data_IF_337003764195
#
_entry.id   IF_337003764195
#
_cell.length_a   1.000
_cell.length_b   1.000
_cell.length_c   1.000
_cell.angle_alpha   90.00
_cell.angle_beta   90.00
_cell.angle_gamma   90.00
#
_symmetry.space_group_name_H-M   'P 1'
#
loop_
_entity.id
_entity.type
_entity.pdbx_description
1 polymer ?
#
# COMPACT_ATOMS: atom_id res chain seq x y z
N UNK A 1 -1.48 -1.64 -2.42
CA UNK A 1 -1.22 -2.24 -0.77
C UNK A 1 -2.15 -0.40 -0.13
N UNK A 2 -2.36 -0.94 0.91
CA UNK A 2 -3.06 0.21 2.39
C UNK A 2 -2.85 0.06 3.64
N UNK A 3 -2.08 0.75 4.40
CA UNK A 3 -1.53 0.15 5.60
C UNK A 3 -0.34 1.09 6.02
N UNK A 4 -0.48 1.76 7.37
CA UNK A 4 0.85 2.75 8.05
C UNK A 4 2.05 2.04 7.56
N UNK A 5 3.40 2.73 8.46
CA UNK A 5 4.62 2.86 7.74
C UNK A 5 5.12 1.65 8.55
N UNK A 6 5.62 0.38 8.49
CA UNK A 6 6.00 -0.55 9.35
C UNK A 6 5.10 -2.19 9.46
N UNK A 7 4.24 -1.54 8.84
CA UNK A 7 3.48 -2.59 8.73
C UNK A 7 3.50 -4.02 7.82
N UNK A 8 4.69 -3.78 7.21
CA UNK A 8 5.44 -5.08 6.55
C UNK A 8 4.41 -5.15 4.80
N UNK A 9 3.90 -3.79 4.40
CA UNK A 9 3.49 -3.98 2.98
C UNK A 9 4.56 -4.50 2.11
N UNK A 10 5.66 -3.68 1.88
CA UNK A 10 7.01 -3.94 0.81
C UNK A 10 7.35 -5.43 1.39
N UNK A 11 7.42 -5.69 2.58
CA UNK A 11 7.85 -7.28 2.68
C UNK A 11 7.09 -8.13 1.87
N UNK A 12 5.54 -8.09 2.47
CA UNK A 12 4.47 -8.45 1.49
C UNK A 12 4.43 -8.55 0.10
N UNK A 13 4.70 -7.50 -0.57
CA UNK A 13 4.97 -7.16 -1.96
C UNK A 13 5.72 -8.04 -2.38
N UNK A 14 6.89 -7.97 -1.96
CA UNK A 14 8.55 -8.88 -2.54
C UNK A 14 7.98 -10.43 -2.51
N UNK A 15 7.19 -10.61 -1.59
CA UNK A 15 6.99 -12.49 -1.72
C UNK A 15 5.44 -12.69 -1.83
N UNK A 16 4.93 -11.65 -2.70
CA UNK A 16 3.77 -12.21 -3.30
C UNK A 16 3.31 -11.54 -4.76
N UNK A 17 4.22 -10.52 -4.90
CA UNK A 17 3.73 -9.90 -6.67
C UNK A 17 5.24 -9.94 -7.20
N UNK A 18 4.98 -10.84 -8.62
CA UNK A 18 6.26 -9.83 -9.56
C UNK A 18 5.53 -9.12 -10.56
N UNK A 19 5.59 -7.71 -9.72
CA UNK A 19 4.56 -6.47 -10.46
C UNK A 19 5.56 -5.32 -10.41
N UNK A 20 5.24 -4.29 -11.23
CA UNK A 20 5.46 -3.33 -11.27
C UNK A 20 5.41 -2.52 -10.38
N UNK A 21 6.64 -2.22 -9.13
CA UNK A 21 6.30 -1.56 -7.78
C UNK A 21 6.20 0.02 -8.09
N UNK A 22 5.40 0.73 -8.09
CA UNK A 22 5.14 2.23 -7.99
C UNK A 22 5.00 2.76 -6.70
N UNK A 23 5.77 3.92 -6.23
CA UNK A 23 5.48 4.42 -4.98
C UNK A 23 5.83 5.73 -5.18
N UNK A 24 4.53 6.69 -4.63
CA UNK A 24 4.70 7.98 -4.79
C UNK A 24 6.21 8.90 -4.45
N UNK A 25 6.86 8.43 -3.69
CA UNK A 25 8.50 8.50 -3.34
C UNK A 25 9.35 8.73 -4.37
N UNK A 26 9.32 7.33 -5.50
CA UNK A 26 10.03 7.39 -6.88
C UNK A 26 9.73 8.35 -8.18
N UNK A 27 8.63 9.82 -7.10
CA UNK A 27 8.23 10.68 -8.43
C UNK A 27 8.66 12.02 -7.67
N UNK A 28 9.12 12.19 -6.44
CA UNK A 28 9.91 13.34 -5.82
C UNK A 28 8.32 13.61 -5.07
N UNK A 29 7.83 13.02 -4.63
CA UNK A 29 6.53 12.98 -3.75
C UNK A 29 5.30 14.00 -5.35
N UNK A 30 5.36 13.93 -6.44
CA UNK A 30 4.43 14.30 -7.50
C UNK A 30 3.20 13.90 -7.82
N UNK A 31 2.25 13.51 -6.85
CA UNK A 31 1.21 12.75 -7.20
C UNK A 31 0.52 12.38 -9.13
N UNK A 32 0.42 13.89 -9.28
CA UNK A 32 0.20 13.85 -11.23
C UNK A 32 1.68 12.91 -11.71
N UNK A 33 2.86 12.90 -11.96
CA UNK A 33 3.66 12.01 -12.16
C UNK A 33 3.15 10.57 -11.86
N UNK A 34 3.18 9.98 -11.21
CA UNK A 34 2.72 8.75 -10.72
C UNK A 34 1.82 8.37 -11.39
N UNK A 35 0.76 9.14 -10.97
CA UNK A 35 -0.60 8.74 -12.04
C UNK A 35 -0.28 8.31 -13.49
N UNK A 36 0.37 9.50 -13.82
CA UNK A 36 0.60 9.47 -15.34
C UNK A 36 1.29 7.87 -15.47
N UNK A 37 2.51 7.90 -14.65
CA UNK A 37 3.31 6.71 -14.94
C UNK A 37 2.44 4.96 -15.02
N UNK A 38 1.50 5.05 -13.76
CA UNK A 38 0.45 3.99 -13.50
C UNK A 38 0.13 3.88 -14.78
N UNK A 39 -0.61 5.03 -15.24
CA UNK A 39 -1.39 4.87 -16.47
C UNK A 39 -0.90 4.33 -17.81
N UNK A 40 0.46 4.53 -17.97
CA UNK A 40 0.90 4.31 -19.22
C UNK A 40 1.00 2.86 -19.10
N UNK A 41 1.55 1.90 -17.77
CA UNK A 41 1.83 0.57 -17.52
C UNK A 41 0.65 0.26 -17.32
N UNK A 42 -0.50 0.84 -17.21
CA UNK A 42 -1.63 -0.11 -17.51
C UNK A 42 -2.30 0.00 -19.69
N UNK A 43 -1.65 1.14 -19.74
CA UNK A 43 -2.05 1.32 -21.09
C UNK A 43 -1.27 -0.14 -21.69
N UNK A 44 -0.01 -0.39 -21.31
CA UNK A 44 1.07 -1.22 -22.02
C UNK A 44 0.35 -2.77 -21.34
N UNK A 45 -0.69 -2.52 -20.79
CA UNK A 45 -1.29 -4.19 -19.90
C UNK A 45 -0.24 -4.80 -18.56
N UNK A 46 0.48 -3.93 -18.17
CA UNK A 46 1.35 -4.25 -17.49
C UNK A 46 -0.18 -4.52 -15.95
N UNK A 47 0.97 -5.44 -15.07
CA UNK A 47 0.26 -5.53 -13.63
C UNK A 47 0.91 -4.17 -12.63
N UNK A 48 0.51 -3.69 -11.94
CA UNK A 48 1.21 -2.79 -11.08
C UNK A 48 0.62 -2.84 -9.69
N UNK A 49 1.91 -2.55 -8.53
CA UNK A 49 1.53 -2.38 -7.56
C UNK A 49 1.74 -1.19 -6.39
N UNK A 50 1.02 -0.62 -6.12
CA UNK A 50 0.94 0.70 -5.42
C UNK A 50 1.53 0.36 -3.91
N UNK A 51 2.96 0.86 -3.75
CA UNK A 51 3.68 0.70 -2.54
C UNK A 51 3.63 1.80 -1.43
N UNK A 52 2.50 2.38 -1.76
CA UNK A 52 2.41 3.82 -0.86
C UNK A 52 1.42 3.43 0.88
N UNK A 53 0.88 4.48 1.47
CA UNK A 53 0.21 3.99 2.84
C UNK A 53 -1.23 4.02 2.16
N UNK A 54 -1.49 4.35 1.33
CA UNK A 54 -2.76 5.02 1.09
C UNK A 54 -3.99 4.57 1.99
N UNK A 55 -3.93 5.72 3.15
CA UNK A 55 -4.32 5.80 4.01
C UNK A 55 -6.19 6.22 4.27
N UNK A 56 -6.88 7.21 3.29
CA UNK A 56 -7.39 7.72 3.29
C UNK A 56 -8.13 7.10 1.68
N UNK A 57 -9.37 7.01 1.59
CA UNK A 57 -10.49 6.70 0.64
C UNK A 57 -10.30 7.82 -0.62
N UNK A 58 -9.75 8.92 -0.11
CA UNK A 58 -9.61 10.03 -1.45
C UNK A 58 -8.29 9.65 -1.96
N UNK A 59 -7.24 9.02 -1.78
CA UNK A 59 -6.25 8.48 -2.50
C UNK A 59 -6.48 7.04 -2.86
N UNK A 60 -7.23 6.72 -2.44
CA UNK A 60 -7.62 5.07 -3.26
C UNK A 60 -8.64 5.22 -4.01
N UNK A 61 -9.41 5.99 -3.77
CA UNK A 61 -10.36 6.72 -5.07
C UNK A 61 -9.19 6.86 -6.72
N UNK A 62 -8.36 7.93 -6.45
CA UNK A 62 -7.61 7.71 -7.61
C UNK A 62 -7.04 7.10 -8.22
N UNK A 63 -6.36 6.16 -7.79
CA UNK A 63 -6.16 4.54 -8.51
C UNK A 63 -7.01 3.71 -9.14
N UNK A 64 -7.95 3.58 -8.21
CA UNK A 64 -9.31 2.79 -8.42
C UNK A 64 -9.72 3.36 -9.68
N UNK A 65 -10.22 4.49 -9.89
CA UNK A 65 -10.50 5.28 -10.97
C UNK A 65 -10.07 5.48 -12.21
N UNK A 66 -8.84 5.14 -11.81
CA UNK A 66 -7.62 5.11 -13.16
C UNK A 66 -7.82 3.51 -13.54
N UNK A 67 -7.72 2.75 -12.52
CA UNK A 67 -7.66 1.44 -13.29
C UNK A 67 -8.67 0.74 -13.53
N UNK A 68 -9.97 1.30 -13.26
CA UNK A 68 -11.05 1.06 -13.73
C UNK A 68 -11.61 1.67 -15.25
N UNK A 69 -10.40 2.99 -15.68
CA UNK A 69 -10.82 3.46 -16.95
C UNK A 69 -9.57 2.39 -17.71
N UNK A 70 -9.49 1.67 -17.66
CA UNK A 70 -8.41 0.47 -18.58
C UNK A 70 -8.99 -1.17 -17.90
N UNK A 71 -9.88 -0.84 -17.56
CA UNK A 71 -10.57 -2.27 -17.07
C UNK A 71 -9.69 -2.87 -16.39
N UNK A 72 -8.88 -2.67 -15.22
CA UNK A 72 -7.77 -3.14 -14.66
C UNK A 72 -8.81 -3.66 -13.29
N UNK A 73 -8.54 -4.76 -12.97
CA UNK A 73 -9.17 -5.59 -11.79
C UNK A 73 -8.44 -5.21 -10.83
N UNK A 74 -8.80 -4.38 -9.50
CA UNK A 74 -8.57 -3.88 -8.29
C UNK A 74 -8.65 -4.36 -7.35
N UNK A 75 -7.39 -4.96 -6.89
CA UNK A 75 -7.55 -5.69 -5.53
C UNK A 75 -6.78 -4.90 -4.28
N UNK A 76 -7.15 -4.45 -3.20
CA UNK A 76 -7.29 -3.79 -2.26
C UNK A 76 -6.44 -5.14 -0.76
N UNK A 77 -5.36 -4.64 -0.58
CA UNK A 77 -4.83 -5.32 0.65
C UNK A 77 -4.62 -4.45 1.87
N UNK A 78 -4.86 -4.72 3.02
CA UNK A 78 -5.45 -4.02 4.06
C UNK A 78 -3.96 -4.84 4.98
N UNK A 79 -3.30 -4.39 5.53
CA UNK A 79 -2.11 -4.48 6.22
C UNK A 79 -2.59 -4.41 7.66
N UNK A 80 -3.73 -4.95 8.33
CA UNK A 80 -3.83 -4.95 9.76
C UNK A 80 -3.22 -4.84 10.95
N UNK A 81 -1.71 -4.30 10.99
CA UNK A 81 -0.82 -4.14 12.02
C UNK A 81 -1.25 -3.97 13.37
N UNK A 82 -1.15 -4.54 14.38
CA UNK A 82 -1.29 -4.01 15.76
C UNK A 82 0.01 -2.99 15.97
N UNK A 83 -0.49 -2.11 16.88
CA UNK A 83 0.34 -0.87 17.14
C UNK A 83 1.36 -1.72 18.23
N UNK A 84 2.08 -2.92 19.14
CA UNK A 84 2.55 -3.25 19.73
C UNK A 84 3.64 -3.69 18.82
N UNK A 85 2.96 -4.36 17.48
CA UNK A 85 4.49 -4.82 16.72
C UNK A 85 4.81 -3.89 15.89
N UNK A 86 3.98 -3.05 15.23
CA UNK A 86 4.55 -1.61 15.06
C UNK A 86 5.67 -0.81 15.85
N UNK A 87 5.59 -0.71 16.81
CA UNK A 87 6.40 -0.55 17.84
C UNK A 87 7.86 -1.70 18.23
N UNK A 88 7.21 -2.49 18.31
CA UNK A 88 8.29 -3.57 18.45
C UNK A 88 9.12 -3.40 16.74
N UNK A 89 8.80 -3.05 15.81
CA UNK A 89 10.01 -3.31 14.43
C UNK A 89 10.31 -2.07 14.44
N UNK A 90 10.00 -0.65 14.90
CA UNK A 90 10.49 0.55 15.09
C UNK A 90 11.96 0.41 15.74
N UNK A 91 11.66 -0.47 16.98
CA UNK A 91 12.44 -0.38 17.81
C UNK A 91 14.15 -1.61 17.84
N UNK A 92 13.14 -2.20 16.59
CA UNK A 92 14.36 -3.32 16.00
C UNK A 92 15.36 -2.65 14.97
N UNK A 93 14.90 -1.01 13.93
CA UNK A 93 15.53 -0.53 12.77
C UNK A 93 17.21 0.25 13.64
N UNK A 94 17.66 0.05 12.75
CA UNK A 94 18.83 1.19 12.78
C UNK A 94 18.73 2.43 13.15
N UNK A 95 17.92 3.46 11.78
CA UNK A 95 17.33 4.02 11.50
C UNK A 95 15.86 4.10 12.13
N UNK A 96 15.63 4.57 13.33
CA UNK A 96 14.16 4.09 13.98
C UNK A 96 13.17 5.50 13.22
N UNK A 97 12.18 5.03 12.35
CA UNK A 97 10.92 5.88 12.13
C UNK A 97 10.77 6.39 13.11
N UNK A 98 10.17 8.17 13.16
CA UNK A 98 9.59 8.49 14.60
C UNK A 98 7.78 8.05 14.65
N UNK A 99 7.16 7.30 16.15
CA UNK A 99 6.33 6.71 16.21
C UNK A 99 5.73 7.65 16.25
N UNK A 100 5.68 9.00 16.43
CA UNK A 100 4.44 9.65 16.29
C UNK A 100 4.11 9.90 14.52
N UNK A 101 4.63 9.58 13.67
CA UNK A 101 4.04 9.84 12.63
C UNK A 101 3.45 8.46 12.15
N UNK A 102 3.98 7.52 12.40
CA UNK A 102 3.40 5.79 12.92
C UNK A 102 1.68 6.36 13.61
N UNK A 103 1.56 6.58 14.86
CA UNK A 103 0.32 7.22 14.88
C UNK A 103 -0.94 7.96 14.63
N UNK A 104 0.24 9.06 13.92
CA UNK A 104 -0.78 10.35 13.05
C UNK A 104 -1.26 9.12 11.93
N UNK A 105 -0.42 7.96 11.20
CA UNK A 105 -0.61 7.66 9.95
C UNK A 105 -2.08 6.02 10.46
N UNK A 106 -2.21 6.34 12.01
CA UNK A 106 -2.92 5.51 12.14
C UNK A 106 -4.36 5.86 12.61
N UNK A 107 -4.36 7.36 13.01
CA UNK A 107 -5.51 7.56 13.01
C UNK A 107 -5.82 7.93 11.57
N UNK A 108 -5.31 8.73 10.68
CA UNK A 108 -5.74 8.68 9.46
C UNK A 108 -6.54 7.59 8.21
N UNK A 109 -5.47 6.43 9.36
CA UNK A 109 -6.14 4.75 8.39
C UNK A 109 -7.72 4.83 8.21
N UNK A 110 -8.25 5.39 7.27
CA UNK A 110 -9.36 4.66 7.34
C UNK A 110 -10.08 3.56 6.28
N UNK A 111 -10.78 2.85 7.29
CA UNK A 111 -10.95 0.82 6.78
C UNK A 111 -11.30 1.33 5.45
N UNK A 112 -10.80 0.24 4.54
CA UNK A 112 -10.94 0.11 2.94
C UNK A 112 -12.61 -0.28 3.34
N UNK A 113 -13.46 -0.47 2.24
CA UNK A 113 -14.27 -0.85 1.76
C UNK A 113 -14.75 -1.34 0.83
N UNK A 114 -15.70 -2.28 0.06
CA UNK A 114 -15.56 -2.90 -1.27
C UNK A 114 -16.22 -2.39 -2.20
N UNK A 115 -17.29 -1.19 -1.45
CA UNK A 115 -17.58 0.26 -2.65
C UNK A 115 -16.86 1.00 -2.86
N UNK A 116 -15.68 1.44 -2.16
CA UNK A 116 -14.78 1.98 -3.19
C UNK A 116 -14.59 1.35 -4.45
N UNK A 117 -14.83 0.12 -4.78
CA UNK A 117 -14.59 -0.31 -6.33
C UNK A 117 -13.53 -1.07 -6.29
N UNK A 118 -12.97 -2.06 -5.38
CA UNK A 118 -11.94 -3.02 -5.22
C UNK A 118 -12.99 -4.48 -5.67
N UNK A 119 -12.63 -5.11 -6.58
CA UNK A 119 -12.99 -6.38 -7.06
C UNK A 119 -12.80 -7.19 -5.81
N UNK A 120 -11.47 -7.51 -5.26
CA UNK A 120 -10.82 -8.07 -4.18
C UNK A 120 -10.41 -7.15 -3.05
N UNK A 121 -11.12 -7.20 -1.85
CA UNK A 121 -10.38 -6.59 -0.26
C UNK A 121 -10.08 -7.98 0.61
N UNK A 122 -9.07 -8.30 0.84
CA UNK A 122 -7.61 -9.14 1.16
C UNK A 122 -7.31 -8.24 2.67
N UNK A 123 -7.31 -9.11 3.60
CA UNK A 123 -7.27 -8.05 5.01
C UNK A 123 -5.91 -9.29 5.89
N UNK A 124 -4.91 -8.85 6.13
CA UNK A 124 -3.48 -9.18 6.67
C UNK A 124 -3.24 -8.88 7.88
N UNK A 125 -3.59 -9.68 8.81
CA UNK A 125 -3.57 -9.11 10.61
C UNK A 125 -2.14 -10.10 10.71
N UNK A 126 -1.12 -8.88 11.70
CA UNK A 126 -0.10 -8.69 11.89
C UNK A 126 0.94 -9.48 11.44
N UNK A 127 1.03 -9.29 9.81
CA UNK A 127 1.75 -10.05 8.89
C UNK A 127 3.27 -10.57 9.06
N UNK A 128 3.53 -11.51 9.57
CA UNK A 128 5.30 -11.79 9.54
C UNK A 128 5.75 -12.34 8.42
N UNK A 129 6.60 -11.98 7.66
CA UNK A 129 7.19 -12.94 6.60
C UNK A 129 7.12 -14.67 7.28
N UNK A 130 6.79 -15.63 6.52
CA UNK A 130 6.61 -17.29 6.88
C UNK A 130 8.29 -17.22 7.42
N UNK A 131 8.95 -17.71 8.28
CA UNK A 131 10.37 -17.89 8.46
C UNK A 131 10.59 -19.30 7.54
N UNK A 132 11.17 -19.31 7.04
CA UNK A 132 12.01 -20.58 6.06
C UNK A 132 12.37 -21.29 6.65
N UNK A 133 11.81 -22.14 6.92
CA UNK A 133 12.21 -23.97 6.70
C UNK A 133 13.36 -24.42 6.49
#
# INVERSE_FOLDING_TARGET
MIGVALSGKTTYIKANFDHERIALSFFDNNRKKELEYIEECLKAGKNVVIDDTNLTTSIRKQHIDLAKKYNAKVRGVLMNTSRGLLEKRQKSRHDPFPLTVIYKQLKELETPIIDEGFDELIIKKDYEQPKGT
#
